data_IF_308577364115
#
_entry.id   IF_308577364115
#
_cell.length_a   1.000
_cell.length_b   1.000
_cell.length_c   1.000
_cell.angle_alpha   90.00
_cell.angle_beta   90.00
_cell.angle_gamma   90.00
#
_symmetry.space_group_name_H-M   'P 1'
#
loop_
_entity.id
_entity.type
_entity.pdbx_description
1 polymer ?
#
# COMPACT_ATOMS: atom_id res chain seq x y z
N UNK A 1 28.29 -14.29 -1.46
CA UNK A 1 27.26 -14.57 -0.61
C UNK A 1 26.82 -16.33 -0.39
N UNK A 2 25.99 -16.63 0.18
CA UNK A 2 25.67 -18.42 -0.26
C UNK A 2 24.23 -18.08 -1.43
N UNK A 3 24.28 -19.60 -2.30
CA UNK A 3 23.41 -19.75 -3.09
C UNK A 3 22.08 -19.23 -2.22
N UNK A 4 21.06 -18.80 -3.55
CA UNK A 4 19.49 -18.05 -3.00
C UNK A 4 19.08 -19.93 -2.52
N UNK A 5 17.88 -20.00 -2.07
CA UNK A 5 17.15 -20.43 -1.68
C UNK A 5 15.98 -20.57 -1.49
N UNK A 6 14.69 -21.41 -1.61
CA UNK A 6 13.11 -21.00 -1.93
C UNK A 6 12.63 -20.18 -0.72
N UNK A 7 13.43 -20.20 0.54
CA UNK A 7 12.15 -19.04 1.17
C UNK A 7 13.01 -17.50 1.53
N UNK A 8 13.89 -17.34 0.46
CA UNK A 8 14.60 -16.01 0.03
C UNK A 8 13.56 -15.48 -0.33
N UNK A 9 12.57 -15.54 -1.08
CA UNK A 9 11.23 -15.40 -1.88
C UNK A 9 10.73 -14.00 -0.16
N UNK A 10 11.08 -14.50 0.74
CA UNK A 10 10.65 -13.49 2.03
C UNK A 10 12.07 -12.58 2.41
N UNK A 11 12.79 -12.19 1.90
CA UNK A 11 14.08 -12.02 2.06
C UNK A 11 13.62 -10.34 2.27
N UNK A 12 13.70 -9.75 3.49
CA UNK A 12 13.87 -8.82 4.61
C UNK A 12 14.90 -7.51 3.91
N UNK A 13 16.40 -8.23 3.52
CA UNK A 13 17.15 -7.13 3.95
C UNK A 13 17.41 -5.88 3.00
N UNK A 14 16.25 -5.90 2.05
CA UNK A 14 16.45 -4.26 1.03
C UNK A 14 15.92 -3.14 1.94
N UNK A 15 17.41 -2.68 2.29
CA UNK A 15 16.74 -1.64 3.46
C UNK A 15 18.16 -1.08 3.63
N UNK A 16 18.04 0.23 4.15
CA UNK A 16 19.38 1.57 3.86
C UNK A 16 19.85 1.59 5.02
N UNK A 17 20.08 0.33 6.04
CA UNK A 17 20.68 0.77 7.39
C UNK A 17 19.80 0.34 8.43
N UNK A 18 20.72 0.71 9.95
CA UNK A 18 19.48 1.20 10.82
C UNK A 18 18.98 2.67 10.93
N UNK A 19 17.81 2.15 10.86
CA UNK A 19 17.01 3.42 10.93
C UNK A 19 16.49 3.78 12.69
N UNK A 20 15.76 4.71 12.72
CA UNK A 20 15.55 5.53 14.11
C UNK A 20 15.25 4.43 15.40
N UNK A 21 15.33 3.98 15.81
CA UNK A 21 15.28 2.94 16.89
C UNK A 21 13.21 2.98 17.36
N UNK A 22 12.49 1.39 17.53
CA UNK A 22 10.82 1.96 17.59
C UNK A 22 10.50 2.57 18.70
N UNK A 23 11.63 2.54 19.91
CA UNK A 23 11.34 2.53 20.95
C UNK A 23 11.34 4.43 21.20
N UNK A 24 12.34 5.32 20.42
CA UNK A 24 12.41 6.43 20.22
C UNK A 24 11.67 7.07 19.84
N UNK A 25 10.93 6.15 18.56
CA UNK A 25 9.72 6.66 17.87
C UNK A 25 8.32 6.40 19.00
N UNK A 26 8.65 5.44 19.23
CA UNK A 26 7.20 5.79 20.07
C UNK A 26 6.86 6.71 21.64
N UNK A 27 8.25 6.90 21.89
CA UNK A 27 8.49 7.69 23.00
C UNK A 27 7.92 9.03 21.98
N UNK A 28 8.48 9.55 21.14
CA UNK A 28 7.96 10.81 20.37
C UNK A 28 6.20 10.27 20.22
N UNK A 29 5.63 9.58 19.29
CA UNK A 29 4.42 9.27 19.04
C UNK A 29 3.00 9.26 20.41
N UNK A 30 3.73 8.72 21.14
CA UNK A 30 2.84 8.98 22.33
C UNK A 30 3.26 9.87 23.37
N UNK A 31 4.38 10.67 23.20
CA UNK A 31 3.98 12.11 23.65
C UNK A 31 2.90 13.12 22.41
N UNK A 32 3.34 13.10 21.78
CA UNK A 32 2.43 13.60 21.11
C UNK A 32 0.91 13.45 20.63
N UNK A 33 0.48 12.24 20.61
CA UNK A 33 -0.59 11.60 20.42
C UNK A 33 -0.95 10.76 21.72
N UNK A 34 -1.46 11.34 22.81
CA UNK A 34 -1.47 10.67 23.94
C UNK A 34 -3.30 10.67 23.93
N UNK A 35 -4.08 10.44 23.01
CA UNK A 35 -5.16 9.90 23.07
C UNK A 35 -5.88 10.41 21.92
N UNK A 36 -6.90 10.33 20.81
CA UNK A 36 -7.68 10.47 19.93
C UNK A 36 -7.50 11.63 19.56
N UNK A 37 -8.53 12.77 20.66
CA UNK A 37 -8.66 14.01 20.21
C UNK A 37 -7.15 14.22 19.90
N UNK A 38 -6.30 14.35 20.61
CA UNK A 38 -4.69 15.00 20.22
C UNK A 38 -4.38 14.70 18.55
N UNK A 39 -4.57 13.35 18.30
CA UNK A 39 -4.34 12.84 16.60
C UNK A 39 -5.88 13.67 15.91
N UNK A 40 -6.78 13.39 16.28
CA UNK A 40 -7.81 14.50 15.29
C UNK A 40 -7.26 15.93 15.25
N UNK A 41 -6.94 16.74 16.30
CA UNK A 41 -6.34 18.23 15.74
C UNK A 41 -5.19 18.37 15.39
N UNK A 42 -4.25 17.79 15.09
CA UNK A 42 -3.14 17.45 14.26
C UNK A 42 -3.12 17.23 12.84
N UNK A 43 -4.51 16.57 12.77
CA UNK A 43 -4.82 16.09 11.11
C UNK A 43 -4.76 17.19 10.48
N UNK A 44 -4.97 18.71 10.70
CA UNK A 44 -4.82 19.67 9.41
C UNK A 44 -3.42 20.10 9.36
N UNK A 45 -2.50 19.79 10.74
CA UNK A 45 -1.06 20.33 10.55
C UNK A 45 -0.35 19.20 9.59
N UNK A 46 -0.65 18.17 9.36
CA UNK A 46 -0.44 16.46 8.64
C UNK A 46 -0.44 17.42 7.46
N UNK A 47 -1.38 17.43 7.05
CA UNK A 47 -1.74 18.03 5.92
C UNK A 47 -1.65 19.20 5.31
N UNK A 48 -1.09 20.36 6.34
CA UNK A 48 -0.06 21.25 5.58
C UNK A 48 1.29 21.00 5.28
N UNK A 49 1.67 20.14 6.32
CA UNK A 49 2.94 19.90 5.50
C UNK A 49 3.26 18.84 4.66
N UNK A 50 2.11 17.98 4.52
CA UNK A 50 2.09 17.57 2.89
C UNK A 50 1.74 18.46 1.70
N UNK A 51 1.53 19.36 2.21
CA UNK A 51 1.74 20.71 0.64
C UNK A 51 0.64 21.57 0.68
N UNK A 52 -0.87 20.90 1.70
CA UNK A 52 -2.11 21.40 1.32
C UNK A 52 -2.47 23.11 1.91
N UNK A 53 -3.01 23.87 1.48
CA UNK A 53 -2.99 25.28 1.87
C UNK A 53 -3.71 24.74 3.38
N UNK A 54 -3.71 25.91 4.66
CA UNK A 54 -4.15 25.70 5.46
C UNK A 54 -5.90 25.58 5.62
N UNK A 55 -6.56 26.08 4.99
CA UNK A 55 -7.92 26.17 4.74
C UNK A 55 -8.01 24.96 4.00
N UNK A 56 -7.83 24.75 2.81
CA UNK A 56 -8.75 22.96 2.51
C UNK A 56 -7.63 21.95 3.45
N UNK A 57 -6.55 22.14 4.01
CA UNK A 57 -7.01 21.32 5.09
C UNK A 57 -7.56 21.11 5.99
N UNK A 58 -8.30 22.20 6.39
CA UNK A 58 -9.44 22.32 7.59
C UNK A 58 -10.08 22.04 6.87
N UNK A 59 -10.88 22.42 5.84
CA UNK A 59 -12.31 21.43 4.65
C UNK A 59 -12.16 20.53 5.33
N UNK A 60 -11.41 19.67 4.57
CA UNK A 60 -10.69 17.73 4.44
C UNK A 60 -11.12 17.59 5.46
N UNK A 61 -10.12 17.90 7.15
CA UNK A 61 -10.42 17.16 8.38
C UNK A 61 -11.32 17.52 8.84
N UNK A 62 -12.48 18.47 8.72
CA UNK A 62 -13.81 18.75 9.29
C UNK A 62 -14.51 17.57 8.98
N UNK A 63 -14.41 16.84 7.75
CA UNK A 63 -15.02 15.84 7.62
C UNK A 63 -14.72 14.46 7.84
N UNK A 64 -13.43 14.54 8.93
CA UNK A 64 -12.34 13.38 9.42
C UNK A 64 -12.48 13.12 10.98
N UNK A 65 -13.10 11.94 12.01
CA UNK A 65 -13.06 12.20 12.82
C UNK A 65 -11.72 10.76 13.50
N UNK A 66 -11.47 11.01 14.81
CA UNK A 66 -10.42 9.50 15.01
C UNK A 66 -10.88 8.98 16.22
N UNK A 67 -11.26 7.73 15.78
CA UNK A 67 -11.86 6.61 16.60
C UNK A 67 -10.49 5.53 17.53
N UNK A 68 -10.23 5.32 18.29
CA UNK A 68 -9.55 4.55 19.43
C UNK A 68 -10.61 2.99 19.11
N UNK A 69 -9.32 2.25 17.96
CA UNK A 69 -9.53 1.15 17.53
C UNK A 69 -9.21 -0.08 18.77
N UNK A 70 -10.05 -1.35 18.57
CA UNK A 70 -9.41 -2.52 19.48
C UNK A 70 -8.50 -3.36 18.66
N UNK A 71 -8.88 -3.13 17.46
CA UNK A 71 -7.55 -4.07 16.29
C UNK A 71 -7.24 -3.47 15.50
N UNK A 72 -6.38 -3.57 14.37
CA UNK A 72 -5.32 -3.45 14.35
C UNK A 72 -5.63 -1.80 13.36
N UNK A 73 -6.57 -1.17 13.16
CA UNK A 73 -6.87 0.13 12.32
C UNK A 73 -7.59 -0.25 11.30
N UNK A 74 -8.21 0.97 10.84
CA UNK A 74 -9.10 1.20 9.15
C UNK A 74 -9.59 1.83 8.97
N UNK A 75 -9.96 2.74 8.03
CA UNK A 75 -10.39 4.12 7.35
C UNK A 75 -12.05 3.26 7.23
N UNK A 76 -12.77 4.29 7.83
CA UNK A 76 -14.19 3.81 7.33
C UNK A 76 -14.60 5.43 6.68
N UNK A 77 -14.84 5.45 5.33
CA UNK A 77 -15.00 6.63 4.60
C UNK A 77 -16.56 6.86 4.69
N UNK A 78 -17.19 7.68 4.33
CA UNK A 78 -18.47 8.32 4.39
C UNK A 78 -19.35 7.86 3.39
N UNK A 79 -20.46 7.63 3.41
CA UNK A 79 -21.58 7.08 2.16
C UNK A 79 -22.26 8.28 1.41
N UNK A 80 -22.36 9.79 1.75
CA UNK A 80 -22.72 11.22 1.53
C UNK A 80 -21.98 11.76 2.21
N UNK A 81 -22.10 13.18 0.95
CA UNK A 81 -21.21 14.09 1.10
C UNK A 81 -21.61 15.05 2.47
N UNK A 82 -20.29 15.54 2.46
CA UNK A 82 -20.34 16.46 3.94
C UNK A 82 -20.76 15.51 5.10
N UNK A 83 -20.85 14.15 5.46
CA UNK A 83 -21.02 13.12 6.42
C UNK A 83 -19.32 12.56 7.38
N UNK A 84 -19.38 12.17 7.79
CA UNK A 84 -17.92 12.20 8.52
C UNK A 84 -17.10 10.71 8.50
N UNK A 85 -16.24 10.83 7.76
CA UNK A 85 -15.07 9.37 7.78
C UNK A 85 -14.63 9.57 9.11
N UNK A 86 -14.30 7.91 9.12
CA UNK A 86 -13.44 7.70 10.50
C UNK A 86 -12.65 7.32 10.02
N UNK A 87 -10.94 7.88 11.19
CA UNK A 87 -10.11 7.27 11.13
C UNK A 87 -9.81 6.35 12.40
N UNK A 88 -9.72 5.15 12.00
CA UNK A 88 -9.63 4.31 13.39
C UNK A 88 -8.17 3.85 13.57
N UNK A 89 -7.49 3.50 14.37
CA UNK A 89 -6.61 3.55 15.02
C UNK A 89 -6.16 2.89 16.27
N UNK A 90 -5.21 2.29 16.69
CA UNK A 90 -4.80 1.41 18.00
C UNK A 90 -4.13 3.06 18.78
N UNK A 91 -5.00 2.98 19.82
CA UNK A 91 -4.41 3.97 20.94
C UNK A 91 -4.38 3.71 22.21
N UNK A 92 -3.67 3.11 22.77
CA UNK A 92 -3.45 2.47 24.26
C UNK A 92 -3.21 3.71 25.23
N UNK A 93 -3.41 2.86 26.82
CA UNK A 93 -3.28 3.67 27.63
C UNK A 93 -2.10 4.76 28.04
N UNK A 94 -1.59 4.12 27.42
CA UNK A 94 -0.02 4.95 27.48
C UNK A 94 0.53 6.13 25.94
N UNK A 95 -1.00 6.76 25.21
CA UNK A 95 -1.04 7.06 24.27
C UNK A 95 -0.53 6.21 22.93
N UNK A 96 -0.44 6.72 21.74
CA UNK A 96 -0.49 6.09 20.51
C UNK A 96 1.64 5.99 20.41
N UNK A 97 1.63 4.28 20.17
CA UNK A 97 3.04 3.48 20.32
C UNK A 97 3.62 4.06 18.31
N UNK A 98 4.24 4.09 17.93
CA UNK A 98 5.13 4.20 16.58
C UNK A 98 4.29 3.15 15.60
N UNK A 99 4.37 1.80 15.67
CA UNK A 99 3.17 0.72 14.99
C UNK A 99 1.90 1.97 15.06
N UNK A 100 0.84 1.89 15.92
CA UNK A 100 -0.13 2.84 15.86
C UNK A 100 -0.17 4.06 14.97
N UNK A 101 1.10 4.92 15.49
CA UNK A 101 1.09 5.95 14.13
C UNK A 101 1.33 5.46 12.89
N UNK A 102 2.26 5.08 12.21
CA UNK A 102 2.29 4.43 10.97
C UNK A 102 0.68 4.01 10.24
N UNK A 103 0.56 3.35 10.93
CA UNK A 103 -1.19 2.50 10.75
C UNK A 103 -2.02 4.28 10.54
N UNK A 104 -1.99 4.52 11.76
CA UNK A 104 -3.08 6.19 11.60
C UNK A 104 -2.74 6.78 10.32
N UNK A 105 -1.33 6.89 9.81
CA UNK A 105 -0.96 7.73 8.37
C UNK A 105 -1.35 7.51 7.21
N UNK A 106 -1.17 5.69 7.59
CA UNK A 106 -1.80 5.01 5.93
C UNK A 106 -3.35 5.40 6.35
N UNK A 107 -4.11 5.16 7.05
CA UNK A 107 -5.52 5.12 7.31
C UNK A 107 -5.74 6.88 6.98
N UNK A 108 -4.91 7.35 7.54
CA UNK A 108 -5.43 8.78 7.38
C UNK A 108 -5.40 9.30 5.93
N UNK A 109 -4.48 8.56 4.99
CA UNK A 109 -4.46 9.06 3.58
C UNK A 109 -5.67 8.10 2.23
N UNK A 110 -6.23 7.15 3.29
CA UNK A 110 -7.35 6.70 2.64
C UNK A 110 -8.51 7.46 3.28
N UNK A 111 -8.58 8.13 4.41
CA UNK A 111 -9.62 9.10 4.62
C UNK A 111 -9.87 10.43 3.95
N UNK A 112 -8.36 11.05 4.17
CA UNK A 112 -8.18 12.28 2.65
C UNK A 112 -8.57 11.77 1.34
N UNK A 113 -8.12 11.03 0.58
CA UNK A 113 -8.96 10.41 -0.78
C UNK A 113 -10.53 10.05 -0.42
N UNK A 114 -11.06 9.28 0.28
CA UNK A 114 -12.33 9.21 0.24
C UNK A 114 -13.37 10.41 0.50
N UNK A 115 -12.45 11.19 1.45
CA UNK A 115 -13.11 13.05 1.51
C UNK A 115 -13.16 13.88 0.26
N UNK A 116 -12.04 13.56 -0.50
CA UNK A 116 -11.81 14.53 -1.75
C UNK A 116 -12.67 13.65 -2.67
N UNK A 117 -12.76 12.50 -2.78
CA UNK A 117 -13.83 11.85 -3.95
C UNK A 117 -15.14 11.80 -3.71
N UNK A 118 -15.78 11.68 -2.46
CA UNK A 118 -17.18 12.13 -2.01
C UNK A 118 -17.11 13.83 -2.22
N UNK A 119 -16.53 14.33 -2.37
CA UNK A 119 -17.14 15.89 -2.22
C UNK A 119 -16.47 16.54 -3.19
N UNK A 120 -15.15 16.11 -3.85
CA UNK A 120 -14.94 17.45 -4.88
C UNK A 120 -15.15 16.55 -6.23
N UNK A 121 -15.48 15.23 -6.35
CA UNK A 121 -15.72 14.35 -8.13
C UNK A 121 -17.44 15.25 -8.15
N UNK A 122 -17.48 15.55 -9.31
CA UNK A 122 -18.46 16.34 -9.77
C UNK A 122 -19.73 15.65 -9.63
N UNK A 123 -19.77 14.27 -10.48
CA UNK A 123 -20.70 13.16 -10.18
C UNK A 123 -20.95 12.08 -9.14
N UNK A 124 -21.93 12.26 -8.14
CA UNK A 124 -22.06 11.36 -7.17
C UNK A 124 -21.81 10.01 -7.41
N UNK A 125 -22.40 9.60 -9.17
CA UNK A 125 -21.99 8.30 -9.54
C UNK A 125 -20.38 7.58 -9.57
N UNK A 126 -19.20 8.68 -9.96
CA UNK A 126 -18.15 8.32 -10.17
C UNK A 126 -17.40 8.94 -8.76
N UNK A 127 -17.85 9.00 -7.76
CA UNK A 127 -16.95 9.12 -6.10
C UNK A 127 -16.56 7.57 -6.28
N UNK A 128 -15.13 8.06 -5.41
CA UNK A 128 -14.12 6.93 -5.09
C UNK A 128 -13.26 6.83 -5.84
N UNK A 129 -11.91 5.80 -6.25
CA UNK A 129 -11.67 5.30 -7.22
C UNK A 129 -11.93 4.11 -8.22
N UNK A 130 -10.97 3.93 -8.84
CA UNK A 130 -11.11 2.79 -9.56
C UNK A 130 -11.43 1.12 -8.72
N UNK A 131 -10.46 1.22 -8.16
CA UNK A 131 -10.58 0.07 -7.17
C UNK A 131 -9.77 -0.33 -6.07
N UNK A 132 -9.43 -0.86 -5.42
CA UNK A 132 -9.02 -0.77 -4.15
C UNK A 132 -7.53 -0.44 -3.93
N UNK A 133 -6.61 -1.11 -5.36
CA UNK A 133 -5.41 -0.32 -5.62
C UNK A 133 -4.80 0.63 -5.60
N UNK A 134 -5.79 1.68 -6.08
CA UNK A 134 -5.35 3.30 -6.27
C UNK A 134 -5.52 4.26 -4.75
N UNK A 135 -6.89 3.15 -3.86
CA UNK A 135 -6.98 4.32 -2.40
C UNK A 135 -5.43 3.56 -1.87
N UNK A 136 -5.03 2.16 -2.03
CA UNK A 136 -3.99 1.80 -1.18
C UNK A 136 -2.82 2.72 -1.75
N UNK A 137 -2.25 3.27 -2.64
CA UNK A 137 -1.31 3.80 -3.30
C UNK A 137 -1.43 5.39 -2.83
N UNK A 138 -2.36 6.26 -1.79
CA UNK A 138 -2.17 7.11 -1.68
C UNK A 138 -2.14 6.93 -0.03
N UNK A 139 -2.36 5.76 0.36
CA UNK A 139 -2.44 5.22 1.43
C UNK A 139 -0.58 5.09 1.73
N UNK A 140 -0.34 4.71 1.17
CA UNK A 140 1.35 4.01 1.18
C UNK A 140 2.25 5.48 0.92
N UNK A 141 1.65 6.72 -0.06
CA UNK A 141 2.71 8.19 -0.09
C UNK A 141 2.06 8.65 0.77
N UNK A 142 1.30 8.81 1.86
CA UNK A 142 1.42 8.93 3.93
C UNK A 142 1.69 8.27 4.46
N UNK A 143 2.02 7.18 4.51
CA UNK A 143 2.71 6.47 5.37
C UNK A 143 4.13 6.45 5.29
N UNK A 144 4.99 6.39 3.42
CA UNK A 144 6.03 6.69 3.68
C UNK A 144 6.69 7.64 4.02
N UNK A 145 5.98 8.68 4.18
CA UNK A 145 6.43 10.05 4.50
C UNK A 145 6.01 10.11 6.60
N UNK A 146 5.84 9.08 7.57
CA UNK A 146 5.59 9.31 8.47
C UNK A 146 6.86 9.97 9.45
N UNK A 147 7.70 9.33 8.92
CA UNK A 147 9.00 10.27 9.41
C UNK A 147 9.22 11.74 9.37
N UNK A 148 9.02 12.14 7.71
CA UNK A 148 8.53 13.27 7.34
C UNK A 148 8.07 14.13 8.18
N UNK A 149 6.35 13.68 8.70
CA UNK A 149 5.56 14.33 9.49
C UNK A 149 6.16 14.23 10.61
N UNK A 150 6.51 13.60 11.46
CA UNK A 150 7.33 13.28 12.68
C UNK A 150 8.54 14.91 12.65
N UNK A 151 8.75 15.75 11.39
CA UNK A 151 10.29 16.44 11.63
C UNK A 151 11.38 15.70 11.62
N UNK A 152 11.41 14.25 11.19
CA UNK A 152 12.62 13.44 11.06
C UNK A 152 12.82 13.46 9.92
N UNK A 153 14.30 13.66 9.48
CA UNK A 153 14.92 13.56 8.24
C UNK A 153 15.38 12.33 8.23
N UNK A 154 14.52 11.22 7.15
CA UNK A 154 15.90 9.86 7.03
C UNK A 154 16.84 10.99 6.14
N UNK A 155 18.25 10.41 6.36
CA UNK A 155 19.72 11.06 5.75
C UNK A 155 20.41 10.14 4.84
N UNK A 156 19.88 9.10 4.75
CA UNK A 156 20.24 8.06 4.10
C UNK A 156 20.22 8.33 2.41
N UNK A 157 21.04 8.37 1.41
CA UNK A 157 21.03 9.15 0.06
C UNK A 157 20.55 8.04 -0.53
N UNK A 158 21.01 6.72 -0.17
CA UNK A 158 20.23 5.81 -0.92
C UNK A 158 18.84 4.95 -0.71
N UNK A 159 18.32 5.34 -0.14
CA UNK A 159 17.01 5.32 0.70
C UNK A 159 15.93 4.83 -0.65
N UNK A 160 16.09 5.88 -1.61
CA UNK A 160 15.58 5.48 -3.16
C UNK A 160 15.65 4.37 -3.72
N UNK A 161 17.28 4.05 -3.73
CA UNK A 161 17.31 2.52 -4.34
C UNK A 161 17.13 1.39 -3.71
N UNK A 162 16.93 1.53 -2.06
CA UNK A 162 16.95 0.38 -1.23
C UNK A 162 15.43 -0.07 -1.46
N UNK A 163 14.44 1.12 -1.23
CA UNK A 163 12.97 1.36 -1.73
C UNK A 163 12.60 0.36 -3.13
N UNK A 164 13.04 0.93 -4.13
CA UNK A 164 13.43 0.48 -5.40
C UNK A 164 13.17 -1.07 -5.54
N UNK A 165 14.54 -1.44 -4.81
CA UNK A 165 14.88 -2.85 -4.72
C UNK A 165 14.15 -3.85 -3.97
N UNK A 166 13.26 -3.47 -2.70
CA UNK A 166 12.41 -4.00 -1.91
C UNK A 166 10.80 -3.92 -2.24
N UNK A 167 10.76 -2.67 -3.03
CA UNK A 167 9.27 -3.27 -4.23
C UNK A 167 9.47 -4.17 -5.30
N UNK A 168 10.32 -4.29 -6.27
CA UNK A 168 10.58 -5.28 -6.80
C UNK A 168 10.21 -6.55 -5.87
N UNK A 169 10.91 -6.75 -5.13
CA UNK A 169 11.05 -8.25 -4.37
C UNK A 169 10.16 -8.36 -3.86
N UNK A 170 9.07 -7.63 -3.34
CA UNK A 170 7.71 -7.89 -2.60
C UNK A 170 6.95 -8.00 -3.94
N UNK A 171 6.73 -7.01 -5.09
CA UNK A 171 5.84 -7.07 -6.09
C UNK A 171 6.16 -8.76 -6.89
N UNK A 172 7.54 -9.28 -6.67
CA UNK A 172 7.82 -10.42 -7.42
C UNK A 172 7.26 -11.40 -6.22
N UNK A 173 7.21 -11.54 -5.53
CA UNK A 173 6.71 -12.56 -4.17
C UNK A 173 4.95 -12.40 -4.60
N UNK A 174 4.59 -11.63 -4.49
CA UNK A 174 2.83 -11.77 -4.71
C UNK A 174 2.31 -12.07 -5.84
N UNK A 175 3.02 -11.49 -7.18
CA UNK A 175 2.51 -11.50 -8.16
C UNK A 175 2.57 -13.16 -8.28
N UNK A 176 3.34 -14.36 -7.69
CA UNK A 176 3.11 -15.69 -7.69
C UNK A 176 2.10 -16.13 -7.38
N UNK A 177 1.93 -15.60 -6.07
CA UNK A 177 0.59 -15.80 -5.13
C UNK A 177 -0.66 -15.48 -6.00
N UNK A 178 -0.10 -14.01 -6.94
CA UNK A 178 -1.86 -13.81 -7.61
C UNK A 178 -2.13 -15.19 -8.33
N UNK A 179 -0.43 -15.59 -9.33
CA UNK A 179 -1.03 -16.56 -10.35
C UNK A 179 -1.42 -18.03 -10.25
N UNK A 180 -1.09 -18.19 -9.09
CA UNK A 180 -1.79 -19.14 -8.06
C UNK A 180 -2.99 -19.17 -7.93
N UNK A 181 -3.89 -17.97 -7.72
CA UNK A 181 -5.31 -17.64 -6.94
C UNK A 181 -5.80 -17.36 -8.28
N UNK A 182 -5.46 -16.92 -9.41
CA UNK A 182 -6.30 -16.83 -10.82
C UNK A 182 -6.58 -18.10 -11.27
N UNK A 183 -5.15 -19.11 -11.60
CA UNK A 183 -5.33 -20.40 -11.92
C UNK A 183 -6.28 -21.39 -10.90
N UNK A 184 -6.34 -21.32 -9.56
CA UNK A 184 -7.33 -22.32 -8.41
C UNK A 184 -8.62 -21.63 -9.05
N UNK A 185 -8.62 -20.64 -9.46
CA UNK A 185 -10.15 -20.11 -10.14
C UNK A 185 -10.56 -20.67 -10.88
N UNK A 186 -9.48 -20.91 -12.34
CA UNK A 186 -9.92 -21.26 -13.13
C UNK A 186 -9.98 -22.53 -13.31
N UNK A 187 -9.19 -23.75 -11.96
CA UNK A 187 -9.56 -24.89 -11.93
C UNK A 187 -11.07 -25.11 -11.44
N UNK A 188 -11.78 -23.97 -10.15
CA UNK A 188 -12.64 -24.51 -9.79
C UNK A 188 -13.59 -24.28 -10.65
N UNK A 189 -13.61 -23.39 -11.98
CA UNK A 189 -15.01 -22.78 -12.62
C UNK A 189 -14.73 -24.58 -13.64
N UNK A 190 -14.13 -24.88 -13.82
CA UNK A 190 -13.72 -26.28 -14.61
C UNK A 190 -14.56 -27.16 -13.99
N UNK A 191 -14.30 -27.45 -12.58
CA UNK A 191 -14.76 -28.55 -11.41
C UNK A 191 -15.91 -27.90 -10.59
N UNK A 192 -16.97 -27.66 -10.99
CA UNK A 192 -18.12 -26.98 -10.04
C UNK A 192 -18.49 -27.78 -9.31
N UNK A 193 -18.58 -29.11 -8.96
CA UNK A 193 -18.72 -30.35 -8.18
C UNK A 193 -17.35 -30.86 -7.38
N UNK A 194 -16.02 -30.12 -7.53
CA UNK A 194 -15.07 -29.87 -6.48
C UNK A 194 -15.69 -30.27 -4.94
N UNK A 195 -14.59 -31.41 -4.42
CA UNK A 195 -14.43 -31.12 -3.25
C UNK A 195 -13.63 -30.78 -1.80
N UNK A 196 -13.81 -30.09 -1.09
CA UNK A 196 -12.72 -29.27 -0.35
C UNK A 196 -11.06 -30.29 -0.41
N UNK A 197 -10.88 -31.69 -0.54
CA UNK A 197 -9.60 -32.63 -0.66
C UNK A 197 -9.62 -32.33 -2.14
N UNK A 198 -10.13 -32.14 -3.12
CA UNK A 198 -9.84 -32.48 -4.77
C UNK A 198 -9.17 -30.48 -4.77
N UNK A 199 -10.01 -29.74 -4.05
CA UNK A 199 -9.71 -28.42 -4.17
C UNK A 199 -8.13 -28.08 -3.07
N UNK A 200 -7.92 -28.86 -2.24
CA UNK A 200 -6.49 -28.95 -1.89
C UNK A 200 -5.55 -29.28 -2.49
N UNK A 201 -5.75 -30.25 -3.22
CA UNK A 201 -4.80 -31.58 -3.71
C UNK A 201 -4.24 -30.12 -5.04
N UNK A 202 -5.19 -30.19 -6.10
CA UNK A 202 -5.36 -28.92 -7.24
C UNK A 202 -4.26 -27.23 -6.62
N UNK A 203 -4.64 -26.89 -5.23
CA UNK A 203 -3.51 -25.73 -4.98
C UNK A 203 -2.33 -25.64 -4.57
N UNK A 204 -2.12 -27.42 -4.17
CA UNK A 204 -0.95 -27.60 -4.09
C UNK A 204 0.04 -28.02 -5.30
N UNK A 205 -1.04 -28.64 -6.53
CA UNK A 205 -0.13 -29.21 -7.71
C UNK A 205 -0.16 -27.65 -8.62
N UNK A 206 -1.24 -26.81 -8.75
CA UNK A 206 -1.13 -24.93 -9.00
C UNK A 206 0.38 -24.65 -8.40
N UNK A 207 0.19 -24.27 -7.46
CA UNK A 207 1.50 -23.97 -6.31
C UNK A 207 3.00 -24.35 -7.01
N UNK A 208 3.00 -25.60 -7.25
CA UNK A 208 4.08 -26.39 -7.72
C UNK A 208 4.15 -25.87 -9.21
N UNK A 209 3.51 -25.35 -9.59
CA UNK A 209 3.33 -25.51 -11.44
C UNK A 209 3.82 -24.34 -11.40
N UNK A 210 3.75 -23.24 -11.24
CA UNK A 210 3.68 -21.80 -10.80
C UNK A 210 5.32 -21.34 -10.15
N UNK A 211 5.43 -22.30 -9.13
CA UNK A 211 7.07 -22.29 -8.80
C UNK A 211 8.26 -22.31 -9.71
N UNK A 212 8.11 -23.71 -10.40
CA UNK A 212 8.33 -24.51 -11.50
C UNK A 212 8.37 -23.67 -12.34
N UNK A 213 7.63 -22.90 -13.05
CA UNK A 213 7.49 -21.79 -14.37
C UNK A 213 8.36 -20.66 -14.26
N UNK A 214 8.21 -19.97 -12.90
CA UNK A 214 8.91 -18.40 -12.39
C UNK A 214 9.51 -18.34 -11.41
N UNK A 215 10.44 -19.11 -10.55
CA UNK A 215 10.80 -19.37 -9.27
C UNK A 215 12.06 -19.72 -9.41
N UNK A 216 11.78 -21.60 -9.64
CA UNK A 216 12.66 -22.26 -9.82
C UNK A 216 14.20 -22.09 -10.62
N UNK A 217 14.00 -21.70 -11.50
CA UNK A 217 15.08 -20.94 -11.91
C UNK A 217 16.27 -19.16 -11.64
N UNK A 218 15.64 -18.78 -10.27
CA UNK A 218 16.15 -17.95 -9.66
C UNK A 218 16.40 -18.18 -8.19
N UNK A 219 15.52 -18.99 -7.51
CA UNK A 219 15.55 -19.48 -6.11
C UNK A 219 15.49 -20.94 -6.11
N UNK A 220 15.81 -21.76 -6.88
CA UNK A 220 16.22 -23.16 -6.81
C UNK A 220 14.80 -23.86 -5.86
N UNK A 221 14.70 -25.04 -5.54
CA UNK A 221 13.57 -25.55 -5.30
C UNK A 221 12.90 -26.53 -6.88
N UNK A 222 12.51 -26.87 -6.48
CA UNK A 222 11.65 -28.27 -7.36
C UNK A 222 9.67 -28.22 -6.62
N UNK A 223 8.71 -28.21 -7.47
CA UNK A 223 7.41 -28.23 -6.55
C UNK A 223 6.99 -27.40 -5.23
N UNK A 224 7.93 -26.65 -5.03
CA UNK A 224 7.91 -25.65 -3.66
C UNK A 224 6.29 -25.22 -3.56
N UNK A 225 5.98 -25.04 -2.75
CA UNK A 225 4.73 -24.83 -1.72
C UNK A 225 4.12 -23.48 -1.28
N UNK A 226 5.45 -23.01 -1.49
CA UNK A 226 5.32 -21.55 -0.60
C UNK A 226 4.36 -20.35 -1.31
N UNK A 227 4.69 -20.57 -2.18
CA UNK A 227 2.73 -19.27 -3.23
C UNK A 227 1.27 -19.66 -2.74
N UNK A 228 1.53 -20.93 -1.99
CA UNK A 228 0.23 -21.41 -1.90
C UNK A 228 -0.13 -21.06 -0.27
N UNK A 229 0.65 -19.83 0.42
CA UNK A 229 0.35 -19.91 1.78
C UNK A 229 -1.10 -18.74 1.85
N UNK A 230 -1.34 -18.02 1.82
CA UNK A 230 -2.46 -16.65 1.22
C UNK A 230 -4.00 -17.68 1.90
N UNK A 231 -4.72 -18.34 2.44
CA UNK A 231 -5.62 -18.71 2.48
C UNK A 231 -6.99 -17.14 1.80
N UNK A 232 -6.36 -16.09 1.68
CA UNK A 232 -7.22 -15.01 1.24
C UNK A 232 -7.96 -15.83 -0.79
N UNK A 233 -6.94 -16.60 -0.93
CA UNK A 233 -7.52 -17.03 -2.34
C UNK A 233 -8.43 -17.88 -2.47
N UNK A 234 -8.98 -18.87 -1.43
CA UNK A 234 -10.19 -19.10 -1.00
C UNK A 234 -11.17 -18.63 -0.17
N UNK A 235 -10.95 -17.83 0.52
CA UNK A 235 -12.16 -16.96 1.43
C UNK A 235 -13.08 -15.96 0.24
N UNK A 236 -11.70 -14.62 -0.32
CA UNK A 236 -12.14 -13.92 -1.09
C UNK A 236 -11.68 -13.85 -2.99
N UNK A 237 -12.88 -14.56 -3.62
CA UNK A 237 -12.41 -14.57 -5.26
C UNK A 237 -11.63 -13.36 -5.73
N UNK A 238 -10.20 -13.97 -6.27
CA UNK A 238 -9.87 -12.88 -7.58
C UNK A 238 -8.96 -11.48 -6.37
N UNK A 239 -8.88 -12.10 -4.98
CA UNK A 239 -8.37 -10.70 -4.24
C UNK A 239 -7.21 -10.45 -4.33
N UNK A 240 -6.07 -11.27 -4.67
CA UNK A 240 -4.67 -11.27 -4.29
C UNK A 240 -4.50 -10.74 -5.83
N UNK A 241 -4.25 -10.85 -6.60
CA UNK A 241 -4.61 -10.46 -7.77
C UNK A 241 -4.46 -8.77 -8.18
N UNK A 242 -4.84 -8.16 -6.88
CA UNK A 242 -5.39 -6.89 -7.06
C UNK A 242 -3.92 -6.09 -6.08
N UNK A 243 -3.25 -6.98 -5.08
CA UNK A 243 -2.10 -6.59 -4.30
C UNK A 243 -0.60 -6.32 -5.65
N UNK A 244 -0.38 -6.70 -6.59
CA UNK A 244 0.56 -6.94 -7.11
C UNK A 244 0.32 -5.35 -8.65
N UNK A 245 -1.02 -5.26 -8.92
CA UNK A 245 -1.21 -3.82 -9.42
C UNK A 245 -1.35 -2.81 -8.56
N UNK A 246 -1.43 -3.06 -7.01
CA UNK A 246 -1.57 -1.73 -6.01
C UNK A 246 0.00 -1.28 -5.82
N UNK A 247 0.98 -2.21 -5.83
CA UNK A 247 2.37 -1.99 -6.17
C UNK A 247 2.53 -0.77 -7.37
N UNK A 248 2.39 -1.78 -8.42
CA UNK A 248 2.73 -0.95 -9.33
C UNK A 248 2.37 0.40 -9.80
N UNK A 249 0.93 0.54 -9.53
CA UNK A 249 -0.24 1.91 -9.15
C UNK A 249 0.50 2.96 -8.42
N UNK A 250 1.20 2.14 -7.02
CA UNK A 250 1.84 2.87 -5.87
C UNK A 250 3.39 3.24 -6.21
N UNK A 251 4.04 2.85 -6.85
CA UNK A 251 5.14 3.16 -7.23
C UNK A 251 5.28 4.13 -8.65
N UNK A 252 4.18 3.81 -9.58
CA UNK A 252 4.00 5.09 -10.58
C UNK A 252 3.73 6.26 -10.07
N UNK A 253 2.73 6.50 -9.02
CA UNK A 253 2.32 7.32 -8.83
C UNK A 253 2.98 8.26 -7.84
N UNK A 254 4.14 7.23 -6.78
CA UNK A 254 5.19 7.98 -6.42
C UNK A 254 6.28 8.39 -7.07
N UNK A 255 6.76 7.87 -7.95
CA UNK A 255 7.57 8.55 -9.21
C UNK A 255 6.87 10.04 -9.95
N UNK A 256 5.26 9.96 -9.82
CA UNK A 256 4.65 10.71 -10.57
C UNK A 256 5.10 12.52 -9.47
N UNK A 257 4.84 12.14 -8.45
CA UNK A 257 4.68 12.86 -7.08
C UNK A 257 6.13 13.68 -6.72
N UNK A 258 7.46 12.89 -7.21
CA UNK A 258 8.27 13.47 -6.55
C UNK A 258 8.75 14.94 -7.35
N UNK A 259 9.43 15.31 -6.37
CA UNK A 259 9.74 17.04 -6.75
C UNK A 259 8.66 17.56 -7.28
N UNK A 260 7.14 17.18 -6.95
CA UNK A 260 5.92 18.01 -7.37
C UNK A 260 5.52 18.12 -6.07
N UNK A 261 4.16 19.16 -5.39
CA UNK A 261 3.45 19.80 -4.84
C UNK A 261 2.32 18.75 -4.36
N UNK A 262 2.97 17.86 -3.73
CA UNK A 262 2.21 16.12 -3.21
C UNK A 262 0.63 16.28 -2.64
N UNK A 263 -0.20 17.84 -2.48
CA UNK A 263 -1.03 18.41 -2.30
C UNK A 263 -1.88 18.50 -3.62
N UNK A 264 -0.88 19.85 -4.64
CA UNK A 264 -2.06 19.65 -6.10
C UNK A 264 -2.03 18.13 -6.71
N UNK A 265 -0.80 17.43 -6.41
CA UNK A 265 -1.33 16.36 -7.47
C UNK A 265 -2.09 15.23 -7.08
N UNK A 266 -2.19 15.15 -5.66
CA UNK A 266 -3.51 14.36 -5.68
C UNK A 266 -4.90 15.04 -5.71
N UNK A 267 -5.59 16.03 -5.38
CA UNK A 267 -6.18 17.00 -5.95
C UNK A 267 -6.58 16.17 -6.78
N UNK A 268 -5.54 16.68 -8.26
CA UNK A 268 -5.49 16.35 -9.15
C UNK A 268 -6.19 15.26 -9.62
N UNK A 269 -5.12 13.95 -8.86
CA UNK A 269 -5.22 12.67 -9.72
C UNK A 269 -6.85 12.42 -8.98
N UNK A 270 -7.02 12.48 -8.04
CA UNK A 270 -8.32 11.60 -7.22
C UNK A 270 -9.47 12.65 -7.38
N UNK A 271 -9.59 13.76 -8.14
CA UNK A 271 -10.78 14.17 -8.51
C UNK A 271 -11.17 14.13 -9.90
N UNK A 272 -10.63 12.93 -10.62
CA UNK A 272 -11.04 12.07 -11.74
C UNK A 272 -12.06 11.30 -11.54
N UNK A 273 -12.44 10.75 -10.10
CA UNK A 273 -13.49 9.68 -9.41
C UNK A 273 -13.37 8.47 -9.83
N UNK A 274 -14.24 7.54 -9.88
CA UNK A 274 -14.08 6.02 -9.94
C UNK A 274 -14.55 5.68 -11.71
N UNK A 275 -13.06 5.67 -12.41
CA UNK A 275 -13.42 5.79 -13.83
C UNK A 275 -12.38 4.05 -14.10
N UNK A 276 -11.83 4.07 -15.48
CA UNK A 276 -11.43 3.01 -15.86
C UNK A 276 -9.86 3.09 -15.78
N UNK A 277 -9.16 1.99 -14.94
CA UNK A 277 -8.31 2.14 -14.23
C UNK A 277 -6.97 2.39 -14.99
N UNK A 278 -6.85 1.97 -16.67
CA UNK A 278 -6.05 2.36 -17.24
C UNK A 278 -6.25 4.26 -17.88
N UNK A 279 -7.43 4.29 -17.70
CA UNK A 279 -7.61 5.95 -18.12
C UNK A 279 -7.56 6.75 -16.77
N UNK A 280 -7.74 6.62 -15.70
CA UNK A 280 -7.06 7.23 -14.99
C UNK A 280 -5.91 7.42 -14.43
N UNK A 281 -4.89 6.22 -14.78
CA UNK A 281 -3.74 6.10 -14.61
C UNK A 281 -2.97 7.17 -16.17
N UNK A 282 -3.43 6.68 -17.32
CA UNK A 282 -3.02 7.62 -18.52
C UNK A 282 -3.15 9.79 -17.60
N UNK A 283 -4.04 9.63 -16.77
CA UNK A 283 -4.49 11.39 -17.02
C UNK A 283 -3.89 11.14 -15.41
N UNK A 284 -2.96 10.76 -14.51
CA UNK A 284 -2.86 10.73 -13.37
C UNK A 284 -1.37 11.09 -13.57
N UNK A 285 -0.59 9.41 -14.25
CA UNK A 285 0.75 9.65 -14.36
C UNK A 285 1.19 9.46 -15.85
N UNK A 286 0.16 9.66 -16.93
CA UNK A 286 0.75 9.95 -18.41
C UNK A 286 0.93 9.25 -19.25
N UNK A 287 1.14 7.47 -18.47
CA UNK A 287 1.24 6.26 -18.80
C UNK A 287 -0.04 5.23 -18.28
N UNK A 288 -0.19 4.59 -18.83
CA UNK A 288 -1.06 3.26 -18.33
C UNK A 288 -0.07 2.36 -17.09
N UNK A 289 -0.93 1.56 -16.54
CA UNK A 289 -0.47 0.80 -15.46
C UNK A 289 0.84 0.21 -15.90
N UNK A 290 1.97 -0.01 -15.71
CA UNK A 290 3.37 -0.44 -16.03
C UNK A 290 3.92 -0.98 -15.13
N UNK A 291 4.64 -2.17 -15.90
CA UNK A 291 6.30 -2.38 -14.75
C UNK A 291 7.28 -1.74 -15.00
N UNK A 292 7.35 -1.32 -15.69
CA UNK A 292 8.42 -0.94 -16.84
C UNK A 292 8.73 0.19 -15.52
N UNK A 293 8.56 1.14 -15.07
CA UNK A 293 8.92 2.13 -14.09
C UNK A 293 9.56 1.59 -12.79
N UNK A 294 8.90 0.49 -12.21
CA UNK A 294 9.88 -0.18 -11.27
C UNK A 294 11.71 -1.02 -11.54
N UNK A 295 11.01 -1.58 -13.01
CA UNK A 295 12.35 -2.31 -13.58
C UNK A 295 13.45 -1.06 -14.10
N UNK A 296 13.11 -0.38 -14.20
CA UNK A 296 13.67 0.87 -14.06
C UNK A 296 14.64 1.45 -13.11
N UNK A 297 14.10 1.77 -12.65
CA UNK A 297 14.63 2.33 -10.78
C UNK A 297 15.21 0.99 -10.28
N UNK A 298 14.89 -0.41 -10.29
CA UNK A 298 15.45 -1.48 -9.68
C UNK A 298 17.38 -1.75 -10.94
N UNK A 299 16.77 -1.17 -11.78
CA UNK A 299 18.19 -1.02 -13.06
C UNK A 299 19.15 0.05 -12.37
N UNK A 300 18.41 0.53 -12.00
CA UNK A 300 19.26 1.89 -11.16
C UNK A 300 19.95 2.27 -10.33
N UNK A 301 18.76 1.34 -9.53
CA UNK A 301 19.52 1.01 -8.05
C UNK A 301 20.32 -0.30 -7.96
N UNK A 302 20.41 -1.41 -8.78
CA UNK A 302 21.11 -2.32 -8.99
C UNK A 302 23.07 -1.72 -9.43
N UNK A 303 22.35 -0.50 -9.88
CA UNK A 303 24.15 0.16 -10.38
C UNK A 303 24.58 0.90 -9.31
N UNK A 304 23.53 1.57 -9.19
CA UNK A 304 24.39 2.41 -7.72
C UNK A 304 25.03 1.71 -6.97
N UNK A 305 24.26 0.58 -5.96
CA UNK A 305 24.51 -0.37 -4.93
C UNK A 305 25.18 -1.08 -4.95
N UNK A 306 25.52 -1.57 -6.46
CA UNK A 306 27.19 -2.54 -6.53
C UNK A 306 28.11 -1.81 -6.35
N UNK A 307 28.56 -1.55 -4.55
CA UNK A 307 30.12 -1.83 -4.71
C UNK A 307 30.44 -3.04 -3.75
#
# INVERSE_FOLDING_TARGET
GRELEPFDIWYNGFNGGEGIPEEQLTALTSRKYPDAAALENDLPNILVKLGWNPEKAREITSLITVDASRGAGHAWGAAMRNDLSRLRTRIGEGGMDYKGYNIAVHEFGHNVEQTITMNDVDYYLLNGVPNTSFTEAVAFLFQKRDLELLGLKDSNPDEAHWLALSSFWSAYEIMGVSLVDIQVWEWLYAHPEATAVQLKEAVIAITGEVWNSYYAGVLGGKDETLLGIYSHMIDYPLYLPNYPMGHLIDFQIEQQVKGKKLAEEIDRMYTQGSIIPQLWMQHAVGAPISIDPLLAATEEALGALKQ
#
